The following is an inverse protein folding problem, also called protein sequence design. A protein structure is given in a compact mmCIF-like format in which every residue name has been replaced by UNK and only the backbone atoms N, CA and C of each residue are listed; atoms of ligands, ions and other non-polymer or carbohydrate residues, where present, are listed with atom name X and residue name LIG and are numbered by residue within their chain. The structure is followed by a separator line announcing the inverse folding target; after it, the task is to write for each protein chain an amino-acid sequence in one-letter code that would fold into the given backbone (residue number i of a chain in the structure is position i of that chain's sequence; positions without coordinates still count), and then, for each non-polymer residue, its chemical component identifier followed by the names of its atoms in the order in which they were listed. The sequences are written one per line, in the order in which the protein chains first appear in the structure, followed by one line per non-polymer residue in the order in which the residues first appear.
data_IF_860141327018
#
_entry.id   IF_860141327018
#
_cell.length_a   1.000
_cell.length_b   1.000
_cell.length_c   1.000
_cell.angle_alpha   90.00
_cell.angle_beta   90.00
_cell.angle_gamma   90.00
#
_symmetry.space_group_name_H-M   'P 1'
#
loop_
_entity.id
_entity.type
_entity.pdbx_description
1 polymer ?
#
# COMPACT_ATOMS: atom_id res chain seq x y z
N UNK A 1 -17.01 -0.06 9.69
CA UNK A 1 -16.53 -0.52 8.41
C UNK A 1 -16.05 -1.83 8.28
N UNK A 2 -16.65 -2.06 7.26
CA UNK A 2 -16.33 -4.03 6.62
C UNK A 2 -14.92 -4.10 6.41
N UNK A 3 -14.44 -5.27 6.85
CA UNK A 3 -12.71 -5.38 6.43
C UNK A 3 -12.43 -5.75 5.00
N UNK A 4 -13.35 -6.19 4.21
CA UNK A 4 -13.50 -6.18 2.94
C UNK A 4 -13.27 -4.63 1.69
N UNK A 5 -14.45 -4.00 2.39
CA UNK A 5 -13.79 -2.61 1.71
C UNK A 5 -12.36 -2.15 1.84
N UNK A 6 -11.83 -2.16 3.25
CA UNK A 6 -10.66 -1.77 3.75
C UNK A 6 -9.45 -2.45 2.46
N UNK A 7 -9.74 -3.91 2.27
CA UNK A 7 -8.86 -5.11 1.79
C UNK A 7 -8.65 -4.22 0.18
N UNK A 8 -10.05 -4.19 -0.41
CA UNK A 8 -10.37 -3.27 -1.75
C UNK A 8 -9.32 -2.14 -1.88
N UNK A 9 -9.69 -1.32 -0.83
CA UNK A 9 -8.77 0.31 -0.74
C UNK A 9 -7.49 0.04 -0.88
N UNK A 10 -6.66 -1.00 -0.27
CA UNK A 10 -5.58 -1.09 -0.06
C UNK A 10 -4.88 -1.85 -1.41
N UNK A 11 -5.84 -2.89 -2.00
CA UNK A 11 -5.55 -3.07 -3.80
C UNK A 11 -5.29 -2.09 -4.11
N UNK A 12 -6.64 -0.94 -4.23
CA UNK A 12 -6.13 0.17 -5.60
C UNK A 12 -4.65 0.97 -5.10
N UNK A 13 -4.69 1.06 -3.51
CA UNK A 13 -3.91 2.01 -3.19
C UNK A 13 -2.21 1.45 -3.51
N UNK A 14 -1.83 -0.15 -3.22
CA UNK A 14 -1.13 0.23 -3.84
C UNK A 14 -0.40 0.14 -4.88
N UNK A 15 -0.99 -0.44 -6.32
CA UNK A 15 -1.09 -0.13 -7.32
C UNK A 15 -0.95 1.50 -7.75
N UNK A 16 -1.97 2.39 -7.25
CA UNK A 16 -1.74 3.89 -7.45
C UNK A 16 -0.53 4.34 -6.81
N UNK A 17 0.39 3.52 -5.77
CA UNK A 17 1.58 4.65 -5.17
C UNK A 17 2.38 3.67 -6.28
N UNK A 18 2.36 2.68 -6.74
CA UNK A 18 3.04 1.54 -7.44
C UNK A 18 3.33 2.71 -8.79
N UNK A 19 1.89 3.10 -9.22
CA UNK A 19 1.81 3.80 -10.31
C UNK A 19 2.90 5.21 -10.62
N UNK A 20 2.74 5.96 -8.89
CA UNK A 20 3.28 7.35 -8.81
C UNK A 20 4.81 7.19 -8.65
N UNK A 21 5.49 6.08 -8.25
CA UNK A 21 6.82 5.99 -8.01
C UNK A 21 7.49 5.71 -9.32
N UNK A 22 6.63 4.83 -10.22
CA UNK A 22 7.14 4.51 -11.41
C UNK A 22 6.52 6.21 -12.80
N UNK A 23 5.71 6.64 -12.42
CA UNK A 23 5.21 7.40 -13.77
C UNK A 23 6.03 8.96 -13.39
N UNK A 24 6.05 8.88 -12.32
CA UNK A 24 6.16 10.49 -11.35
C UNK A 24 5.46 11.69 -11.77
N UNK A 25 3.85 11.37 -12.45
CA UNK A 25 2.80 11.63 -12.64
C UNK A 25 2.23 12.12 -11.20
N UNK A 26 1.93 13.58 -11.20
CA UNK A 26 1.30 14.45 -10.30
C UNK A 26 -0.01 13.35 -9.49
N UNK A 27 -0.12 13.15 -8.24
CA UNK A 27 -0.29 12.31 -7.06
C UNK A 27 -2.33 12.88 -7.48
N UNK A 28 -2.57 13.66 -7.50
CA UNK A 28 -4.17 14.13 -8.33
C UNK A 28 -4.72 13.65 -9.14
N UNK A 29 -3.41 13.87 -10.40
CA UNK A 29 -4.07 12.88 -11.40
C UNK A 29 -4.47 11.91 -11.66
N UNK A 30 -2.88 11.08 -10.25
CA UNK A 30 -3.08 9.37 -10.70
C UNK A 30 -4.33 9.18 -9.60
N UNK A 31 -4.76 10.02 -8.80
CA UNK A 31 -6.00 9.73 -8.07
C UNK A 31 -7.27 9.97 -8.95
N UNK A 32 -7.60 10.67 -9.72
CA UNK A 32 -8.45 11.30 -10.91
C UNK A 32 -8.74 9.98 -11.45
N UNK A 33 -7.89 9.53 -12.11
CA UNK A 33 -7.72 8.46 -13.28
C UNK A 33 -8.22 7.16 -12.50
N UNK A 34 -7.81 6.78 -11.04
CA UNK A 34 -8.13 5.89 -10.37
C UNK A 34 -9.66 5.71 -9.76
N UNK A 35 -10.06 7.19 -9.69
CA UNK A 35 -11.43 7.14 -9.22
C UNK A 35 -12.27 7.26 -10.51
N UNK A 36 -12.31 7.54 -11.47
CA UNK A 36 -12.64 8.07 -12.68
C UNK A 36 -12.75 6.18 -13.32
N UNK A 37 -12.43 5.40 -12.88
CA UNK A 37 -12.28 3.94 -13.68
C UNK A 37 -12.01 3.55 -15.02
N UNK A 38 -11.50 4.58 -15.17
CA UNK A 38 -10.33 4.49 -16.64
C UNK A 38 -9.34 2.94 -16.88
N UNK A 39 -8.68 3.14 -15.84
CA UNK A 39 -7.72 1.87 -15.64
C UNK A 39 -7.97 0.84 -15.44
N UNK A 40 -9.62 0.69 -15.10
CA UNK A 40 -10.02 -0.40 -14.54
C UNK A 40 -11.06 -1.07 -16.13
N UNK A 41 -10.92 -0.79 -17.34
CA UNK A 41 -11.87 -1.22 -18.55
C UNK A 41 -11.57 -2.53 -18.62
N UNK A 42 -10.33 -2.62 -18.57
CA UNK A 42 -9.50 -4.19 -19.11
C UNK A 42 -9.64 -5.16 -17.56
N UNK A 43 -9.69 -4.73 -16.58
CA UNK A 43 -9.42 -5.58 -15.18
C UNK A 43 -11.24 -5.82 -15.17
N UNK A 44 -11.84 -4.98 -15.59
CA UNK A 44 -13.72 -5.16 -15.51
C UNK A 44 -13.78 -6.84 -15.92
N UNK A 45 -13.01 -7.13 -17.00
CA UNK A 45 -13.59 -8.32 -18.24
C UNK A 45 -13.07 -9.48 -16.88
N UNK A 46 -12.41 -9.69 -15.71
CA UNK A 46 -11.96 -10.53 -14.71
C UNK A 46 -12.87 -9.99 -13.84
N UNK A 47 -13.68 -11.40 -13.24
CA UNK A 47 -14.95 -11.76 -12.62
C UNK A 47 -14.34 -11.49 -10.89
N UNK A 48 -13.59 -11.25 -10.71
CA UNK A 48 -13.21 -11.74 -9.46
C UNK A 48 -12.22 -10.26 -9.09
N UNK A 49 -11.78 -9.57 -10.24
CA UNK A 49 -10.97 -8.11 -10.04
C UNK A 49 -12.09 -7.22 -9.15
N UNK A 50 -11.78 -6.62 -7.86
CA UNK A 50 -11.88 -5.37 -7.38
C UNK A 50 -12.47 -4.30 -8.11
N UNK A 51 -13.19 -3.34 -7.50
CA UNK A 51 -13.96 -1.75 -8.62
C UNK A 51 -14.45 -1.39 -7.55
N UNK A 52 -12.97 -0.35 -8.08
CA UNK A 52 -12.99 1.01 -6.80
C UNK A 52 -14.09 1.40 -6.42
N UNK A 53 -15.12 2.11 -7.34
CA UNK A 53 -16.20 2.38 -7.32
C UNK A 53 -17.38 1.77 -7.07
N UNK A 54 -17.21 0.61 -6.55
CA UNK A 54 -17.95 -0.35 -6.04
C UNK A 54 -18.29 -0.10 -4.60
N UNK A 55 -19.68 -0.43 -4.36
CA UNK A 55 -20.57 -0.30 -3.14
C UNK A 55 -19.28 -1.01 -1.54
N UNK A 56 -19.19 -1.89 -2.00
CA UNK A 56 -18.13 -2.71 -1.25
C UNK A 56 -16.36 -2.67 -1.01
N UNK A 57 -16.26 -1.03 -1.80
CA UNK A 57 -14.83 -0.32 -1.47
C UNK A 57 -14.76 0.85 -0.89
N UNK A 58 -13.70 1.18 0.05
CA UNK A 58 -14.12 2.50 0.79
C UNK A 58 -12.79 3.22 0.54
N UNK A 59 -13.72 3.89 -0.50
CA UNK A 59 -13.39 4.90 -0.98
C UNK A 59 -12.39 6.29 -0.26
N UNK A 60 -12.92 6.66 0.54
CA UNK A 60 -12.16 7.29 1.43
C UNK A 60 -10.40 7.15 1.87
N UNK A 61 -10.92 5.52 2.67
CA UNK A 61 -9.30 4.72 3.29
C UNK A 61 -8.42 5.13 1.66
N UNK A 62 -8.89 4.29 0.33
CA UNK A 62 -8.06 4.50 -0.64
C UNK A 62 -7.13 5.65 -0.50
N UNK A 63 -8.13 7.15 -0.83
CA UNK A 63 -7.39 8.54 -0.48
C UNK A 63 -6.48 8.38 0.20
N UNK A 64 -6.93 8.44 1.79
CA UNK A 64 -6.38 8.96 2.85
C UNK A 64 -4.83 8.08 2.63
N UNK A 65 -4.95 6.77 2.39
CA UNK A 65 -3.85 5.96 2.16
C UNK A 65 -2.82 6.03 1.17
N UNK A 66 -3.27 7.01 -0.17
CA UNK A 66 -2.72 6.81 -1.47
C UNK A 66 -2.40 8.12 -1.07
N UNK A 67 -3.09 9.08 -0.33
CA UNK A 67 -2.18 10.77 -0.74
C UNK A 67 -1.55 10.64 0.84
N UNK A 68 -2.09 9.65 1.96
CA UNK A 68 -0.99 10.05 2.81
C UNK A 68 0.62 9.37 2.62
N UNK A 69 0.58 8.57 2.15
CA UNK A 69 1.86 8.08 1.51
C UNK A 69 2.44 8.90 0.40
N UNK A 70 2.19 9.43 -0.73
CA UNK A 70 2.71 10.98 -0.95
C UNK A 70 3.64 11.73 -0.36
N UNK A 71 2.20 12.37 0.71
CA UNK A 71 2.54 13.38 1.57
C UNK A 71 3.48 12.65 2.40
N UNK A 72 4.13 11.70 3.07
CA UNK A 72 5.08 11.51 3.89
C UNK A 72 6.07 10.47 3.75
N UNK A 73 6.11 10.24 2.18
CA UNK A 73 7.07 9.35 1.99
C UNK A 73 8.43 9.13 2.40
N UNK A 74 8.91 10.65 2.56
CA UNK A 74 10.15 10.90 2.99
C UNK A 74 10.09 10.54 3.95
N UNK A 75 9.47 10.69 5.45
CA UNK A 75 8.91 10.01 6.46
C UNK A 75 9.20 8.47 6.82
N UNK A 76 8.75 7.62 5.75
CA UNK A 76 8.16 6.48 5.66
C UNK A 76 9.73 5.85 5.35
N UNK A 77 10.24 6.58 4.31
CA UNK A 77 11.77 6.21 4.21
C UNK A 77 12.74 6.32 5.54
N UNK A 78 13.12 7.14 5.72
CA UNK A 78 13.57 7.63 6.55
C UNK A 78 12.82 6.66 7.73
N UNK A 79 11.96 5.88 8.36
CA UNK A 79 11.75 4.89 9.25
C UNK A 79 11.54 3.45 8.73
N UNK A 80 12.28 3.35 7.61
CA UNK A 80 12.25 2.14 7.22
C UNK A 80 13.77 1.70 6.95
N UNK A 81 14.81 2.60 6.44
CA UNK A 81 15.86 2.20 5.85
C UNK A 81 16.93 1.91 7.12
N UNK A 82 16.93 1.85 8.35
CA UNK A 82 17.66 1.23 8.98
C UNK A 82 17.72 -0.76 9.47
N UNK A 83 16.45 -0.69 8.85
CA UNK A 83 15.82 -2.16 8.60
C UNK A 83 15.90 -2.83 7.27
N UNK A 84 16.35 -2.18 6.65
CA UNK A 84 16.96 -2.55 4.78
C UNK A 84 18.15 -3.50 4.99
N UNK A 85 18.37 -4.17 4.28
CA UNK A 85 19.71 -5.01 3.79
C UNK A 85 20.32 -4.27 2.95
N UNK A 86 19.33 -3.39 2.07
CA UNK A 86 20.32 -2.83 0.84
C UNK A 86 19.39 -2.01 0.81
N UNK A 87 20.12 -0.64 -0.22
CA UNK A 87 19.70 0.72 -0.02
C UNK A 87 17.99 1.09 -0.46
N UNK A 88 17.55 1.98 -0.22
CA UNK A 88 16.02 2.02 -0.33
C UNK A 88 15.84 2.16 -2.32
N UNK A 89 16.98 2.78 -2.65
CA UNK A 89 16.77 3.16 -4.00
C UNK A 89 17.13 1.78 -5.16
N UNK A 90 17.57 1.01 -4.12
CA UNK A 90 17.78 -0.97 -4.97
C UNK A 90 16.33 -1.65 -4.90
N UNK A 91 15.67 -1.12 -4.14
CA UNK A 91 14.05 -1.73 -3.65
C UNK A 91 13.52 -1.99 -5.20
N UNK A 92 13.30 -3.06 -5.02
CA UNK A 92 12.27 -3.38 -6.49
C UNK A 92 10.89 -2.33 -5.70
N UNK A 93 10.56 -1.82 -7.02
CA UNK A 93 9.13 -0.55 -6.66
C UNK A 93 8.39 -1.13 -6.30
N UNK A 94 7.52 -2.01 -6.62
CA UNK A 94 6.37 -2.81 -5.82
C UNK A 94 6.83 -3.04 -4.71
N UNK A 95 7.79 -3.76 -3.69
CA UNK A 95 8.03 -4.17 -2.61
C UNK A 95 8.31 -2.40 -2.18
N UNK A 96 8.60 -0.96 -2.40
CA UNK A 96 8.91 -0.19 -2.40
C UNK A 96 7.71 -0.01 -1.57
N UNK A 97 6.91 -0.13 -2.57
CA UNK A 97 5.32 0.22 -2.46
C UNK A 97 4.34 -0.40 -1.67
N UNK A 98 4.68 -1.55 -1.36
CA UNK A 98 3.89 -1.96 -0.65
C UNK A 98 4.48 -1.90 1.07
N UNK A 99 5.83 -1.56 1.15
CA UNK A 99 6.30 -0.82 2.50
C UNK A 99 5.77 0.24 2.80
N UNK A 100 5.80 0.75 1.92
CA UNK A 100 5.58 2.39 1.88
C UNK A 100 3.68 2.45 2.72
N UNK A 101 3.01 1.95 1.67
CA UNK A 101 1.96 1.42 2.22
C UNK A 101 1.24 1.08 3.53
N UNK A 102 2.20 0.08 3.93
CA UNK A 102 2.36 -0.75 5.22
C UNK A 102 2.70 -0.42 6.33
N UNK A 103 3.62 0.97 6.43
CA UNK A 103 3.79 1.42 7.37
C UNK A 103 3.27 3.07 7.48
N UNK A 104 2.62 3.35 6.62
CA UNK A 104 1.74 4.71 6.76
C UNK A 104 0.41 4.30 7.22
N UNK A 105 0.23 3.00 7.37
CA UNK A 105 -0.90 2.73 8.12
C UNK A 105 -0.34 1.96 9.75
N UNK A 106 0.68 1.61 9.45
CA UNK A 106 1.32 1.17 11.10
C UNK A 106 1.28 2.67 12.04
N UNK A 107 2.14 3.74 11.04
CA UNK A 107 2.39 4.65 11.49
C UNK A 107 0.79 5.92 11.51
N UNK A 108 0.64 5.89 10.83
CA UNK A 108 -1.07 6.84 10.57
C UNK A 108 -2.25 6.15 11.29
N UNK A 109 -3.05 5.44 11.00
CA UNK A 109 -3.83 4.44 11.14
C UNK A 109 -4.21 3.58 12.54
N UNK A 110 -3.71 3.98 13.65
CA UNK A 110 -3.69 3.45 14.99
C UNK A 110 -4.64 2.50 15.24
N UNK A 111 -6.11 3.33 14.52
CA UNK A 111 -7.46 1.90 14.61
C UNK A 111 -7.01 0.69 13.97
N UNK A 112 -5.96 0.19 13.03
CA UNK A 112 -5.48 -0.71 12.58
C UNK A 112 -4.53 -1.51 13.30
N UNK A 113 -4.79 -2.88 14.22
CA UNK A 113 -3.93 -3.45 14.37
C UNK A 113 -2.73 -3.50 13.26
N UNK A 114 -1.47 -3.83 13.97
CA UNK A 114 -0.55 -4.19 12.81
C UNK A 114 -0.19 -5.30 12.49
N UNK A 115 -0.86 -6.43 13.23
CA UNK A 115 -0.66 -7.56 12.46
C UNK A 115 -1.77 -8.10 11.33
N UNK A 116 -2.65 -6.99 11.50
CA UNK A 116 -3.57 -6.97 10.38
C UNK A 116 -2.80 -6.37 9.14
N UNK A 117 -2.17 -5.22 9.07
CA UNK A 117 -1.29 -4.32 8.34
C UNK A 117 -0.53 -5.44 8.05
N UNK A 118 0.00 -6.10 8.27
CA UNK A 118 1.28 -6.66 7.93
C UNK A 118 0.99 -8.06 7.10
N UNK A 119 -0.34 -8.97 7.71
CA UNK A 119 -1.00 -9.93 6.87
C UNK A 119 -1.71 -9.32 5.71
N UNK A 120 -2.23 -8.11 5.93
CA UNK A 120 -2.47 -7.73 4.37
C UNK A 120 -1.71 -6.98 3.55
N UNK A 121 -0.64 -6.64 4.00
CA UNK A 121 0.86 -6.27 2.94
C UNK A 121 1.08 -8.16 2.46
N UNK A 122 1.62 -9.17 3.45
CA UNK A 122 2.01 -10.32 2.33
C UNK A 122 1.02 -10.75 1.81
N UNK A 123 -0.67 -10.26 2.07
CA UNK A 123 -1.42 -10.70 0.39
C UNK A 123 -1.27 -10.00 -0.51
N UNK A 124 -1.11 -8.62 -0.23
CA UNK A 124 -0.76 -7.97 -1.65
C UNK A 124 0.68 -8.01 -2.28
N UNK A 125 1.52 -8.77 -1.49
CA UNK A 125 2.85 -9.21 -1.91
C UNK A 125 2.74 -10.02 -2.86
N UNK A 126 1.69 -10.97 -2.21
CA UNK A 126 1.11 -12.44 -3.49
C UNK A 126 0.95 -12.09 -4.41
N UNK A 127 -0.42 -10.90 -4.87
CA UNK A 127 -0.65 -10.32 -5.62
C UNK A 127 0.10 -9.68 -6.84
N UNK A 128 0.93 -8.62 -6.09
CA UNK A 128 1.45 -7.88 -6.88
C UNK A 128 2.67 -8.16 -7.07
N UNK A 129 3.64 -8.73 -6.25
CA UNK A 129 5.00 -8.93 -5.89
C UNK A 129 5.59 -10.11 -6.72
N UNK A 130 6.98 -10.28 -6.81
CA UNK A 130 7.51 -11.06 -7.19
C UNK A 130 6.99 -12.67 -6.48
N UNK A 131 7.70 -13.66 -6.54
CA UNK A 131 8.00 -14.65 -6.11
C UNK A 131 8.06 -14.84 -4.53
N UNK A 132 9.26 -14.28 -3.90
CA UNK A 132 9.88 -14.02 -2.79
C UNK A 132 9.33 -12.76 -2.33
N UNK A 133 8.34 -12.04 -2.68
CA UNK A 133 8.73 -10.33 -2.17
C UNK A 133 7.58 -10.49 -1.12
N UNK A 134 6.94 -11.81 -0.83
CA UNK A 134 6.61 -11.73 0.53
C UNK A 134 6.98 -11.70 2.03
N UNK A 135 8.01 -12.85 1.27
CA UNK A 135 9.12 -12.48 2.51
C UNK A 135 10.20 -11.43 2.69
N UNK A 136 10.09 -10.76 1.94
CA UNK A 136 11.09 -9.84 2.44
C UNK A 136 9.86 -8.51 3.23
N UNK A 137 9.01 -8.68 2.69
CA UNK A 137 7.93 -7.32 2.99
C UNK A 137 7.93 -8.00 4.46
N UNK A 138 7.72 -9.51 4.96
CA UNK A 138 6.85 -9.41 5.84
C UNK A 138 8.57 -9.57 7.41
N UNK A 139 9.40 -9.92 6.35
CA UNK A 139 10.98 -9.64 7.32
C UNK A 139 10.86 -8.36 7.72
N UNK A 140 10.91 -7.39 6.97
CA UNK A 140 10.86 -5.54 7.57
C UNK A 140 9.70 -5.26 7.91
N UNK A 141 8.64 -5.79 7.72
CA UNK A 141 7.33 -5.29 8.66
C UNK A 141 7.36 -5.76 10.24
N UNK A 142 7.74 -7.06 9.96
CA UNK A 142 8.02 -8.07 11.84
C UNK A 142 8.83 -7.03 12.72
N UNK A 143 9.94 -6.56 11.90
CA UNK A 143 11.05 -5.68 12.91
C UNK A 143 10.52 -4.65 13.03
N UNK A 144 9.82 -3.96 12.17
CA UNK A 144 9.75 -2.88 12.37
C UNK A 144 8.11 -1.68 12.91
N UNK A 145 7.23 -2.97 12.44
CA UNK A 145 6.31 -2.50 13.41
C UNK A 145 5.56 -2.52 14.52
N UNK A 146 6.33 -3.68 15.97
CA UNK A 146 6.63 -3.69 16.96
C UNK A 146 7.00 -1.94 17.33
N UNK A 147 7.98 -1.66 17.10
CA UNK A 147 8.89 -0.44 17.52
C UNK A 147 7.86 0.94 16.88
N UNK A 148 7.36 0.90 16.34
CA UNK A 148 6.35 2.05 15.87
C UNK A 148 5.04 1.98 16.80
N UNK A 149 4.76 1.17 16.79
CA UNK A 149 3.66 1.43 17.48
C UNK A 149 4.02 0.86 19.24
N UNK A 150 5.17 1.03 19.48
CA UNK A 150 5.53 1.10 21.01
C UNK A 150 5.20 2.19 21.55
N UNK A 151 3.92 2.98 21.96
CA UNK A 151 3.98 4.06 22.69
C UNK A 151 4.44 3.93 24.23
N UNK A 152 4.65 4.99 24.38
CA UNK A 152 4.75 5.42 25.69
C UNK A 152 3.46 5.58 26.60
#
# INVERSE_FOLDING_TARGET
MKPAARRNARHFAVQAIYSWQITKENAADIELHFLSGEQFEEEAHRADAPVLAAPHTDVEYFRDLFTGVVLNHQELDSKMRPYLSRPLQDLDQMELALLRLALYEIMKREDVPYKVVINEAIELAKIFGAEDSHKFVNGVLDKLAPVLRKKA
#
